data_IF_732052199524
#
_entry.id   IF_732052199524
#
_cell.length_a   1.000
_cell.length_b   1.000
_cell.length_c   1.000
_cell.angle_alpha   90.00
_cell.angle_beta   90.00
_cell.angle_gamma   90.00
#
_symmetry.space_group_name_H-M   'P 1'
#
loop_
_entity.id
_entity.type
_entity.pdbx_description
1 polymer ?
#
# COMPACT_ATOMS: atom_id res chain seq x y z
N UNK A 1 -1.83 33.32 -8.44
CA UNK A 1 -2.36 33.74 -6.56
C UNK A 1 -2.08 31.73 -6.43
N UNK A 2 -0.32 31.30 -5.69
CA UNK A 2 -0.11 30.41 -4.90
C UNK A 2 -0.66 28.76 -6.07
N UNK A 3 -0.16 28.18 -6.94
CA UNK A 3 0.15 26.75 -7.46
C UNK A 3 0.77 26.26 -5.76
N UNK A 4 0.03 25.46 -5.61
CA UNK A 4 0.42 24.64 -4.48
C UNK A 4 0.77 22.99 -4.94
N UNK A 5 1.90 22.99 -5.24
CA UNK A 5 2.25 21.48 -5.69
C UNK A 5 1.91 20.11 -5.34
N UNK A 6 1.54 19.53 -5.48
CA UNK A 6 0.83 17.71 -5.52
C UNK A 6 2.48 17.01 -5.51
N UNK A 7 3.09 17.32 -3.76
CA UNK A 7 4.14 16.40 -4.05
C UNK A 7 4.06 15.11 -4.05
N UNK A 8 4.66 15.16 -5.63
CA UNK A 8 4.87 13.36 -5.79
C UNK A 8 5.89 12.68 -4.63
N UNK A 9 5.46 12.10 -3.65
CA UNK A 9 6.45 11.54 -2.87
C UNK A 9 7.10 10.41 -3.77
N UNK A 10 8.43 10.22 -3.91
CA UNK A 10 9.15 9.69 -4.40
C UNK A 10 8.90 8.32 -3.58
N UNK A 11 8.43 7.14 -4.02
CA UNK A 11 8.41 5.35 -3.32
C UNK A 11 9.53 5.29 -3.56
N UNK A 12 10.81 5.75 -4.13
CA UNK A 12 12.20 5.08 -4.23
C UNK A 12 13.52 4.71 -2.87
N UNK A 13 12.37 5.98 -1.56
CA UNK A 13 13.14 6.13 -0.52
C UNK A 13 12.63 4.99 0.63
N UNK A 14 11.49 4.39 0.76
CA UNK A 14 11.38 3.46 1.58
C UNK A 14 11.08 2.19 1.69
N UNK A 15 12.40 1.46 0.63
CA UNK A 15 12.50 0.12 0.15
C UNK A 15 13.55 0.03 0.98
N UNK A 16 13.43 -0.12 2.37
CA UNK A 16 15.35 -0.46 3.14
C UNK A 16 14.50 -1.12 4.31
N UNK A 17 13.71 -1.15 5.06
CA UNK A 17 13.60 -1.83 6.47
C UNK A 17 12.33 -3.16 6.64
N UNK A 18 12.83 -4.05 5.06
CA UNK A 18 12.24 -5.07 5.45
C UNK A 18 13.69 -6.33 5.39
N UNK A 19 14.76 -6.49 6.42
CA UNK A 19 15.38 -7.49 6.81
C UNK A 19 15.30 -8.23 8.07
N UNK A 20 14.42 -8.02 8.06
CA UNK A 20 13.33 -9.26 9.48
C UNK A 20 13.86 -10.52 9.15
N UNK A 21 15.42 -10.70 9.29
CA UNK A 21 15.82 -11.89 9.26
C UNK A 21 15.10 -13.17 9.86
N UNK A 22 14.22 -14.30 9.21
CA UNK A 22 13.19 -15.23 9.73
C UNK A 22 15.42 -16.15 10.38
N UNK A 23 16.07 -15.43 11.27
CA UNK A 23 16.71 -16.77 11.90
C UNK A 23 16.23 -17.40 12.90
N UNK A 24 15.42 -18.58 12.58
CA UNK A 24 15.99 -19.99 13.11
C UNK A 24 17.44 -20.21 13.66
N UNK A 25 17.41 -19.64 14.97
CA UNK A 25 18.79 -19.88 15.98
C UNK A 25 18.68 -21.58 16.00
N UNK A 26 19.05 -21.93 15.50
CA UNK A 26 20.40 -23.20 15.88
C UNK A 26 21.13 -22.97 16.91
N UNK A 27 20.41 -23.10 18.12
CA UNK A 27 21.12 -22.79 19.17
C UNK A 27 22.32 -23.89 19.32
N UNK A 28 23.15 -24.40 18.37
CA UNK A 28 24.18 -24.82 18.47
C UNK A 28 25.26 -23.80 18.34
N UNK A 29 25.44 -23.11 19.84
CA UNK A 29 26.64 -22.55 19.81
C UNK A 29 27.89 -23.13 20.27
N UNK A 30 29.11 -23.56 19.54
CA UNK A 30 29.70 -24.06 19.81
C UNK A 30 31.02 -23.85 20.86
N UNK A 31 30.53 -23.53 22.49
CA UNK A 31 31.21 -23.41 23.49
C UNK A 31 31.87 -24.07 23.72
N UNK A 32 33.39 -23.46 23.72
CA UNK A 32 34.51 -24.16 24.33
C UNK A 32 34.70 -23.85 26.08
N UNK A 33 34.70 -24.75 26.99
CA UNK A 33 34.67 -25.01 28.09
C UNK A 33 36.41 -24.38 28.49
N UNK A 34 36.39 -23.78 29.74
CA UNK A 34 37.53 -23.27 30.41
C UNK A 34 37.41 -24.37 31.63
N UNK A 35 38.19 -24.85 32.17
CA UNK A 35 38.33 -26.26 32.87
C UNK A 35 39.79 -25.80 33.95
N UNK A 36 39.28 -25.76 35.28
CA UNK A 36 40.16 -25.56 36.14
C UNK A 36 40.10 -26.71 36.79
N UNK A 37 41.31 -27.68 37.23
CA UNK A 37 41.11 -28.54 37.77
C UNK A 37 41.18 -28.47 39.37
N UNK A 38 40.11 -29.11 40.13
CA UNK A 38 40.47 -29.36 41.86
C UNK A 38 39.17 -31.03 41.74
N UNK A 39 39.78 -31.41 42.71
CA UNK A 39 38.67 -32.58 43.21
C UNK A 39 37.33 -32.64 43.30
N UNK A 40 36.84 -32.15 42.31
CA UNK A 40 35.27 -31.53 41.82
C UNK A 40 34.27 -33.04 42.38
N UNK A 41 33.54 -32.47 43.45
CA UNK A 41 32.23 -32.83 44.09
C UNK A 41 30.90 -33.46 42.78
N UNK A 42 31.25 -34.22 42.30
CA UNK A 42 30.58 -34.40 40.61
C UNK A 42 28.78 -34.57 40.98
N UNK A 43 29.09 -35.09 42.30
CA UNK A 43 27.38 -34.95 43.12
C UNK A 43 26.66 -33.09 43.29
N UNK A 44 27.35 -32.59 43.67
CA UNK A 44 27.24 -31.35 43.38
C UNK A 44 27.15 -30.49 42.15
N UNK A 45 27.29 -30.44 41.62
CA UNK A 45 28.07 -29.96 40.13
C UNK A 45 26.86 -30.49 39.25
N UNK A 46 26.16 -32.04 39.31
CA UNK A 46 25.14 -32.26 38.52
C UNK A 46 23.89 -31.53 39.14
N UNK A 47 23.85 -31.48 40.67
CA UNK A 47 22.50 -31.46 40.90
C UNK A 47 22.53 -29.15 41.12
N UNK A 48 23.64 -28.82 40.86
CA UNK A 48 23.84 -27.66 40.08
C UNK A 48 23.31 -27.16 38.97
N UNK A 49 23.75 -28.25 38.12
CA UNK A 49 23.33 -28.12 36.65
C UNK A 49 21.24 -28.47 36.46
N UNK A 50 20.71 -29.31 37.16
CA UNK A 50 19.72 -29.52 36.98
C UNK A 50 18.59 -28.47 37.87
N UNK A 51 19.08 -28.23 39.09
CA UNK A 51 18.27 -26.66 39.56
C UNK A 51 18.15 -25.88 38.61
N UNK A 52 19.58 -25.69 37.88
CA UNK A 52 19.36 -24.72 36.92
C UNK A 52 18.37 -24.79 36.06
N UNK A 53 18.18 -25.53 34.97
CA UNK A 53 17.52 -26.32 34.12
C UNK A 53 16.49 -26.25 35.16
N UNK A 54 15.81 -26.16 35.82
CA UNK A 54 14.26 -26.21 36.95
C UNK A 54 14.11 -24.23 36.59
N UNK A 55 15.49 -23.45 36.92
CA UNK A 55 15.22 -22.20 37.47
C UNK A 55 14.76 -21.43 36.09
N UNK A 56 15.64 -22.31 35.10
CA UNK A 56 15.39 -21.63 33.70
C UNK A 56 13.53 -21.60 33.18
N UNK A 57 13.43 -22.60 33.61
CA UNK A 57 11.45 -22.98 33.38
C UNK A 57 10.60 -22.55 34.54
N UNK A 58 11.47 -22.17 35.06
CA UNK A 58 11.01 -21.27 36.49
C UNK A 58 10.29 -20.24 36.51
N UNK A 59 11.81 -19.41 35.35
CA UNK A 59 11.83 -17.85 35.14
C UNK A 59 10.36 -17.30 34.27
N UNK A 60 10.09 -18.25 33.45
CA UNK A 60 8.43 -17.57 32.56
C UNK A 60 7.62 -17.98 33.32
N UNK A 61 7.32 -19.38 34.07
CA UNK A 61 5.76 -19.66 34.32
C UNK A 61 5.96 -19.07 35.74
N UNK A 62 6.68 -18.92 36.30
CA UNK A 62 6.25 -18.06 37.61
C UNK A 62 5.88 -16.30 37.04
N UNK A 63 7.06 -16.41 36.07
CA UNK A 63 6.38 -14.32 35.59
C UNK A 63 4.93 -14.49 35.13
N UNK A 64 4.56 -15.62 34.24
CA UNK A 64 3.38 -15.64 34.23
C UNK A 64 2.19 -15.66 35.09
N UNK A 65 2.41 -16.57 36.48
CA UNK A 65 1.45 -16.82 37.55
C UNK A 65 1.24 -15.30 38.05
N UNK A 66 2.44 -14.79 38.04
CA UNK A 66 2.68 -13.66 38.90
C UNK A 66 1.78 -12.23 38.50
N UNK A 67 2.20 -12.37 37.00
CA UNK A 67 1.88 -11.13 36.13
C UNK A 67 0.61 -11.30 35.41
N UNK A 68 -0.02 -12.36 35.02
CA UNK A 68 -1.01 -12.36 33.79
C UNK A 68 0.18 -12.23 32.05
N UNK A 69 1.39 -11.97 31.91
CA UNK A 69 1.90 -11.42 30.71
C UNK A 69 3.38 -12.22 30.52
N UNK A 70 3.20 -12.71 29.43
CA UNK A 70 4.34 -13.14 28.64
C UNK A 70 5.53 -12.11 29.23
N UNK A 71 6.86 -12.83 29.98
CA UNK A 71 8.13 -12.06 30.35
C UNK A 71 8.84 -11.81 28.76
N UNK A 72 10.01 -10.96 29.13
CA UNK A 72 10.98 -10.30 27.88
C UNK A 72 11.42 -11.46 27.08
N UNK A 73 11.71 -11.84 25.91
CA UNK A 73 12.44 -13.05 25.20
C UNK A 73 13.95 -13.13 26.25
N UNK A 74 14.66 -11.77 26.39
CA UNK A 74 15.93 -11.90 26.79
C UNK A 74 16.03 -12.31 28.23
N UNK A 75 15.13 -11.77 29.23
CA UNK A 75 15.59 -12.94 30.17
C UNK A 75 15.37 -14.44 30.26
N UNK A 76 14.17 -14.63 29.73
CA UNK A 76 14.51 -16.05 29.81
C UNK A 76 15.06 -16.58 28.98
N UNK A 77 16.24 -16.44 27.86
CA UNK A 77 17.01 -16.92 26.87
C UNK A 77 18.45 -16.86 28.02
N UNK A 78 18.69 -15.81 28.51
CA UNK A 78 19.90 -15.57 29.55
C UNK A 78 19.90 -16.71 30.51
N UNK A 79 18.53 -17.21 31.38
CA UNK A 79 18.23 -18.12 32.37
C UNK A 79 18.51 -19.42 31.44
N UNK A 80 18.26 -19.50 30.31
CA UNK A 80 18.66 -20.92 29.46
C UNK A 80 20.41 -21.18 28.93
N UNK A 81 20.75 -19.83 28.59
CA UNK A 81 21.98 -20.32 28.40
C UNK A 81 22.70 -20.60 29.30
N UNK A 82 22.74 -20.23 30.53
CA UNK A 82 23.23 -20.38 32.17
C UNK A 82 22.68 -21.81 32.17
N UNK A 83 21.63 -22.46 31.98
CA UNK A 83 21.50 -23.86 32.48
C UNK A 83 22.00 -24.49 31.27
N UNK A 84 22.13 -25.00 29.88
CA UNK A 84 22.62 -25.15 28.82
C UNK A 84 24.56 -25.47 29.52
N UNK A 85 24.98 -24.10 29.91
CA UNK A 85 26.53 -24.44 29.68
C UNK A 85 27.10 -24.75 31.16
N UNK A 86 25.77 -25.03 32.15
CA UNK A 86 26.23 -26.17 33.53
C UNK A 86 25.61 -27.59 33.47
N UNK A 87 24.70 -27.70 32.06
CA UNK A 87 24.68 -29.37 31.69
C UNK A 87 25.68 -29.61 30.85
N UNK A 88 26.57 -29.08 29.72
CA UNK A 88 27.68 -29.56 29.14
C UNK A 88 28.99 -29.58 29.87
N UNK A 89 29.01 -28.79 31.01
CA UNK A 89 30.12 -28.75 31.90
C UNK A 89 29.92 -29.83 32.97
N UNK A 90 28.71 -30.28 33.68
CA UNK A 90 28.49 -31.58 34.14
C UNK A 90 28.50 -32.71 33.78
N UNK A 91 27.94 -32.57 31.98
CA UNK A 91 28.35 -34.13 31.15
C UNK A 91 29.87 -34.15 30.78
N UNK A 92 30.63 -33.04 30.31
CA UNK A 92 32.09 -33.17 30.37
C UNK A 92 32.32 -33.48 31.36
N UNK A 93 31.98 -33.36 33.03
CA UNK A 93 32.82 -33.56 34.46
C UNK A 93 32.71 -35.23 34.46
N UNK A 94 31.20 -35.40 34.48
CA UNK A 94 30.79 -37.27 34.95
C UNK A 94 31.41 -37.84 34.05
N UNK A 95 32.11 -37.43 32.57
CA UNK A 95 32.41 -38.20 31.52
C UNK A 95 33.69 -38.44 31.92
N UNK A 96 34.88 -37.41 32.53
CA UNK A 96 36.12 -37.46 33.47
C UNK A 96 35.55 -38.74 34.26
N UNK A 97 34.59 -37.90 35.15
CA UNK A 97 35.13 -39.00 36.78
C UNK A 97 34.54 -40.59 36.38
N UNK A 98 35.71 -41.43 36.71
CA UNK A 98 35.63 -43.34 36.68
C UNK A 98 33.77 -43.68 37.92
N UNK A 99 33.43 -44.65 37.44
CA UNK A 99 33.35 -45.42 38.67
C UNK A 99 31.53 -45.52 38.54
N UNK A 100 31.05 -46.07 39.35
CA UNK A 100 29.79 -47.10 38.75
C UNK A 100 28.41 -45.79 38.62
N UNK A 101 28.49 -45.09 39.46
CA UNK A 101 27.58 -43.88 39.09
C UNK A 101 27.23 -43.11 37.87
N UNK A 102 28.64 -43.04 37.33
CA UNK A 102 28.39 -42.33 36.01
C UNK A 102 27.14 -42.66 34.67
N UNK A 103 26.62 -43.94 34.86
CA UNK A 103 25.66 -43.72 33.98
C UNK A 103 24.42 -43.28 34.68
N UNK A 104 24.39 -43.29 36.20
CA UNK A 104 23.35 -42.37 36.71
C UNK A 104 23.08 -40.82 36.18
N UNK A 105 24.29 -40.22 36.77
CA UNK A 105 24.47 -39.32 37.09
C UNK A 105 24.35 -38.30 34.97
N UNK A 106 24.58 -39.58 33.88
CA UNK A 106 24.28 -39.17 32.86
C UNK A 106 22.78 -39.30 32.56
N UNK A 107 22.06 -39.98 32.83
CA UNK A 107 20.91 -40.24 32.39
C UNK A 107 20.00 -39.45 33.47
N UNK A 108 21.00 -38.60 34.43
CA UNK A 108 19.69 -37.47 35.31
C UNK A 108 19.73 -36.33 34.76
N UNK A 109 21.06 -35.97 34.39
CA UNK A 109 21.54 -34.90 33.46
C UNK A 109 20.21 -35.00 31.98
N UNK A 110 20.59 -35.57 31.48
CA UNK A 110 20.15 -35.65 30.04
C UNK A 110 18.22 -35.79 29.93
N UNK A 111 17.52 -36.68 31.19
CA UNK A 111 16.45 -36.65 31.40
C UNK A 111 15.86 -35.06 31.85
N UNK A 112 16.70 -34.43 32.46
CA UNK A 112 16.24 -33.41 33.39
C UNK A 112 16.35 -32.13 32.13
N UNK A 113 17.33 -32.44 31.11
CA UNK A 113 17.56 -31.06 30.00
C UNK A 113 16.53 -31.57 29.02
N UNK A 114 15.98 -32.99 28.90
CA UNK A 114 14.55 -33.68 27.84
C UNK A 114 13.52 -32.99 28.68
N UNK A 115 13.22 -32.89 29.62
CA UNK A 115 12.19 -32.19 30.74
C UNK A 115 12.13 -30.86 30.52
N UNK A 116 13.04 -29.80 30.87
CA UNK A 116 12.81 -28.87 31.09
C UNK A 116 13.29 -27.95 29.94
N UNK A 117 14.39 -28.11 29.05
CA UNK A 117 15.07 -27.48 28.29
C UNK A 117 13.99 -27.83 27.16
N UNK A 118 14.33 -29.32 26.80
CA UNK A 118 14.08 -29.66 25.17
C UNK A 118 12.99 -29.61 25.20
N UNK A 119 11.99 -30.26 26.00
CA UNK A 119 10.19 -29.94 25.96
C UNK A 119 9.90 -28.58 26.26
N UNK A 120 10.49 -27.31 27.00
CA UNK A 120 9.53 -26.58 27.65
C UNK A 120 10.33 -25.29 27.35
N UNK A 121 11.63 -24.99 28.28
CA UNK A 121 12.32 -23.75 27.53
C UNK A 121 12.35 -23.35 26.21
N UNK A 122 12.74 -23.88 24.92
CA UNK A 122 12.98 -24.61 24.07
C UNK A 122 12.04 -24.09 22.76
N UNK A 123 10.54 -24.58 23.26
CA UNK A 123 9.43 -24.11 22.45
C UNK A 123 8.89 -22.61 23.00
N UNK A 124 9.11 -22.74 24.43
CA UNK A 124 8.85 -20.97 24.49
C UNK A 124 9.89 -20.01 24.44
N UNK A 125 10.83 -20.41 23.68
CA UNK A 125 11.82 -19.29 23.33
C UNK A 125 11.59 -18.88 22.42
N UNK A 126 11.06 -20.17 20.98
CA UNK A 126 10.60 -19.97 19.85
C UNK A 126 9.41 -19.28 20.00
N UNK A 127 8.58 -19.45 20.69
CA UNK A 127 6.90 -18.48 20.95
C UNK A 127 7.56 -17.36 21.29
N UNK A 128 8.34 -16.80 22.52
CA UNK A 128 8.45 -15.64 22.55
C UNK A 128 8.73 -14.67 21.67
N UNK A 129 9.61 -15.49 21.23
CA UNK A 129 10.25 -14.59 19.78
C UNK A 129 9.15 -14.23 18.69
N UNK A 130 8.60 -15.15 18.74
CA UNK A 130 7.22 -14.63 17.92
C UNK A 130 6.27 -13.48 18.39
N UNK A 131 5.94 -14.08 19.33
CA UNK A 131 4.97 -12.91 20.21
C UNK A 131 5.70 -11.29 20.31
N UNK A 132 7.18 -11.36 20.45
CA UNK A 132 7.08 -9.83 20.23
C UNK A 132 7.50 -9.53 18.76
N UNK A 133 7.85 -10.32 18.13
CA UNK A 133 7.40 -9.35 16.49
C UNK A 133 6.12 -9.45 16.49
N UNK A 134 4.74 -9.94 16.49
CA UNK A 134 4.01 -10.31 16.45
C UNK A 134 3.01 -9.02 17.43
N UNK A 135 3.46 -8.59 18.46
CA UNK A 135 3.29 -7.34 19.66
C UNK A 135 3.56 -6.03 18.53
N UNK A 136 4.82 -6.16 18.71
CA UNK A 136 5.46 -4.55 18.09
C UNK A 136 4.83 -4.89 16.24
N UNK A 137 4.58 -5.36 15.56
CA UNK A 137 3.68 -5.31 14.17
C UNK A 137 2.57 -4.87 14.19
N UNK A 138 1.76 -5.34 15.36
CA UNK A 138 0.05 -4.69 15.66
C UNK A 138 -0.03 -3.87 16.34
N UNK A 139 1.04 -3.33 17.25
CA UNK A 139 1.31 -2.18 17.36
C UNK A 139 1.79 -1.05 16.75
N UNK A 140 2.04 -1.49 15.09
CA UNK A 140 3.06 -0.70 14.55
C UNK A 140 1.23 -0.09 13.47
N UNK A 141 0.43 -1.58 13.70
CA UNK A 141 -0.91 -1.03 12.65
C UNK A 141 -2.13 -0.52 13.32
N UNK A 142 -1.86 -0.90 14.63
CA UNK A 142 -2.88 0.09 15.64
C UNK A 142 -2.13 1.61 15.78
N UNK A 143 -1.54 1.87 15.51
CA UNK A 143 -0.78 3.46 15.51
C UNK A 143 -1.20 4.19 14.12
N UNK A 144 -0.56 3.00 12.98
CA UNK A 144 -1.13 3.66 11.37
C UNK A 144 -2.62 4.00 11.16
N UNK A 145 -3.61 2.90 12.06
CA UNK A 145 -4.85 3.57 11.78
C UNK A 145 -5.47 4.71 12.93
N UNK A 146 -4.46 5.31 13.84
CA UNK A 146 -4.99 5.92 14.72
C UNK A 146 -4.28 7.31 14.11
N UNK A 147 -3.59 7.20 13.28
CA UNK A 147 -2.83 8.32 12.62
C UNK A 147 -3.29 8.55 11.75
N UNK A 148 -4.36 7.65 10.84
CA UNK A 148 -5.04 7.87 9.63
C UNK A 148 -3.86 7.81 8.99
N UNK A 149 -2.62 6.91 8.78
CA UNK A 149 -1.77 7.18 7.78
C UNK A 149 -1.47 5.68 7.30
N UNK A 150 -2.38 5.53 6.03
CA UNK A 150 -2.39 4.56 4.93
C UNK A 150 -1.08 3.93 4.32
N UNK A 151 -0.19 4.86 4.40
CA UNK A 151 1.31 4.30 4.07
C UNK A 151 1.88 3.64 5.09
N UNK A 152 1.60 4.32 6.23
CA UNK A 152 2.18 3.17 7.33
C UNK A 152 1.64 2.01 7.57
N UNK A 153 0.20 1.96 7.29
CA UNK A 153 -0.47 0.59 7.23
C UNK A 153 -0.17 -0.39 6.54
N UNK A 154 -0.54 0.28 5.56
CA UNK A 154 0.21 -0.82 4.36
C UNK A 154 1.16 -1.35 4.51
N UNK A 155 2.51 -0.72 5.35
CA UNK A 155 3.68 -1.47 5.69
C UNK A 155 3.73 -2.36 6.98
N UNK A 156 3.06 -1.72 7.99
CA UNK A 156 2.79 -2.72 9.37
C UNK A 156 1.33 -3.65 8.65
N UNK A 157 0.44 -3.82 7.60
CA UNK A 157 -0.05 -4.95 7.70
C UNK A 157 0.65 -6.21 6.62
N UNK A 158 1.31 -5.56 5.94
CA UNK A 158 2.75 -6.61 5.80
C UNK A 158 3.23 -7.46 6.70
N UNK A 159 4.00 -6.73 7.30
CA UNK A 159 4.82 -7.01 8.74
C UNK A 159 4.14 -7.86 9.73
N UNK A 160 3.28 -7.47 9.62
CA UNK A 160 2.02 -8.11 10.95
C UNK A 160 2.04 -9.36 9.63
N UNK A 161 1.19 -9.43 8.28
CA UNK A 161 1.63 -10.76 7.80
C UNK A 161 2.14 -12.32 8.54
N UNK A 162 3.69 -11.48 8.28
CA UNK A 162 4.38 -13.01 8.11
C UNK A 162 4.20 -13.52 9.98
N UNK A 163 3.53 -12.89 10.40
CA UNK A 163 3.24 -13.25 12.09
C UNK A 163 2.28 -14.08 12.52
N UNK A 164 0.94 -13.69 11.31
CA UNK A 164 -0.26 -14.32 11.68
C UNK A 164 -0.41 -15.27 10.83
N UNK A 165 0.71 -15.94 10.16
CA UNK A 165 0.16 -17.17 9.51
C UNK A 165 0.08 -18.57 10.26
N UNK A 166 -0.24 -19.59 9.53
CA UNK A 166 -0.27 -20.96 10.50
C UNK A 166 0.70 -21.64 11.22
N UNK A 167 1.92 -21.24 11.11
CA UNK A 167 3.29 -21.68 10.50
C UNK A 167 3.39 -21.02 12.65
N UNK A 168 3.20 -20.23 12.71
CA UNK A 168 3.46 -19.30 14.14
C UNK A 168 2.37 -19.98 14.69
N UNK A 169 0.84 -20.10 14.57
CA UNK A 169 -0.08 -20.65 15.65
C UNK A 169 0.56 -22.17 15.94
N UNK A 170 1.14 -22.79 14.58
CA UNK A 170 1.93 -23.87 15.70
C UNK A 170 3.41 -23.80 16.30
N UNK A 171 3.96 -22.52 16.44
CA UNK A 171 5.06 -22.66 16.97
C UNK A 171 4.39 -22.30 18.32
N UNK A 172 3.09 -21.30 18.59
CA UNK A 172 2.53 -21.20 19.76
C UNK A 172 1.84 -22.44 20.80
N UNK A 173 1.42 -23.10 19.81
CA UNK A 173 0.72 -24.49 19.84
C UNK A 173 1.87 -25.86 20.70
N UNK A 174 3.05 -25.42 19.90
CA UNK A 174 4.44 -26.15 20.46
C UNK A 174 4.76 -26.19 22.09
N UNK A 175 4.71 -24.73 22.96
CA UNK A 175 4.50 -24.66 24.30
C UNK A 175 3.71 -25.17 25.08
N UNK A 176 4.71 -26.09 26.29
CA UNK A 176 3.61 -27.07 26.73
C UNK A 176 3.30 -26.56 27.84
N UNK A 177 3.38 -25.19 28.52
CA UNK A 177 2.43 -24.86 29.67
C UNK A 177 0.86 -24.33 29.09
N UNK A 178 -0.24 -25.27 29.44
CA UNK A 178 -1.24 -23.99 29.19
C UNK A 178 -1.58 -22.53 29.12
N UNK A 179 -1.73 -22.29 30.40
CA UNK A 179 -1.61 -20.99 30.73
C UNK A 179 -0.58 -20.00 30.06
N UNK A 180 0.26 -19.92 29.34
CA UNK A 180 1.60 -19.41 28.51
C UNK A 180 0.82 -19.78 27.10
N UNK A 181 0.52 -20.45 26.69
CA UNK A 181 0.04 -20.93 25.19
C UNK A 181 -1.04 -20.11 25.58
N UNK A 182 -2.14 -20.28 26.43
CA UNK A 182 -3.47 -19.36 26.45
C UNK A 182 -3.19 -17.87 25.80
N UNK A 183 -1.81 -17.30 26.48
CA UNK A 183 -1.95 -15.63 26.41
C UNK A 183 -0.70 -15.30 24.97
N UNK A 184 -0.18 -16.40 24.44
CA UNK A 184 0.34 -16.50 22.87
C UNK A 184 -0.46 -16.88 22.14
N UNK A 185 -1.40 -17.26 22.10
CA UNK A 185 -2.88 -17.67 21.08
C UNK A 185 -3.50 -16.51 21.28
N UNK A 186 -3.95 -16.03 22.57
CA UNK A 186 -4.53 -14.56 22.36
C UNK A 186 -4.40 -13.13 22.04
N UNK A 187 -2.77 -13.32 21.85
CA UNK A 187 -2.20 -12.28 20.74
C UNK A 187 -2.23 -12.36 19.36
N UNK A 188 -2.15 -13.92 19.03
CA UNK A 188 -2.23 -14.35 17.68
C UNK A 188 -3.81 -14.06 17.09
N UNK A 189 -4.60 -14.00 18.31
CA UNK A 189 -6.40 -13.98 17.75
C UNK A 189 -6.55 -12.83 17.56
N UNK A 190 -5.75 -11.67 18.18
CA UNK A 190 -5.94 -10.31 18.32
C UNK A 190 -5.33 -9.51 17.08
N UNK A 191 -4.18 -10.09 16.77
CA UNK A 191 -3.26 -9.78 15.72
C UNK A 191 -3.52 -9.64 14.42
N UNK A 192 -4.42 -11.59 13.82
CA UNK A 192 -5.31 -12.20 12.88
C UNK A 192 -6.34 -11.50 12.51
N UNK A 193 -7.11 -10.94 13.52
CA UNK A 193 -8.31 -10.52 13.37
C UNK A 193 -7.89 -8.83 13.12
N UNK A 194 -6.89 -8.21 13.46
CA UNK A 194 -7.12 -6.63 13.24
C UNK A 194 -6.51 -6.87 11.99
N UNK A 195 -5.41 -7.53 11.10
CA UNK A 195 -4.69 -7.78 9.78
C UNK A 195 -5.97 -8.35 9.11
N UNK A 196 -6.91 -9.01 9.37
CA UNK A 196 -8.50 -9.38 8.52
C UNK A 196 -8.85 -8.14 8.30
N UNK A 197 -9.49 -7.15 9.49
CA UNK A 197 -10.05 -6.32 8.96
C UNK A 197 -9.25 -5.12 8.22
N UNK A 198 -8.59 -4.96 8.46
CA UNK A 198 -8.05 -4.09 7.08
C UNK A 198 -7.29 -4.46 5.76
N UNK A 199 -7.54 -5.44 5.74
CA UNK A 199 -6.88 -6.28 4.35
C UNK A 199 -7.84 -5.83 3.05
N UNK A 200 -9.01 -5.36 3.01
CA UNK A 200 -9.25 -4.60 1.57
C UNK A 200 -9.08 -3.12 1.90
N UNK A 201 -8.62 -2.46 2.81
CA UNK A 201 -7.94 -0.81 2.72
C UNK A 201 -6.72 -1.11 2.36
N UNK A 202 -5.95 -2.06 2.68
CA UNK A 202 -4.77 -1.99 2.43
C UNK A 202 -4.31 -2.33 0.48
N UNK A 203 -5.32 -3.46 0.48
CA UNK A 203 -5.77 -3.95 -1.19
C UNK A 203 -6.05 -2.76 -1.85
N UNK A 204 -6.81 -2.22 -2.06
CA UNK A 204 -7.42 -1.07 -2.97
C UNK A 204 -6.32 0.02 -2.60
N UNK A 205 -5.71 0.46 -1.71
CA UNK A 205 -4.90 1.55 -1.45
C UNK A 205 -3.57 0.44 -2.49
N UNK A 206 -3.22 -0.13 -2.65
CA UNK A 206 -2.21 -0.82 -3.84
C UNK A 206 -2.63 -0.71 -5.01
N UNK A 207 -4.10 -0.95 -5.61
CA UNK A 207 -4.44 -0.70 -6.51
C UNK A 207 -4.75 0.43 -6.96
N UNK A 208 -4.52 1.75 -6.21
CA UNK A 208 -5.10 2.60 -6.41
C UNK A 208 -3.47 3.25 -6.65
N UNK A 209 -2.72 3.36 -5.91
CA UNK A 209 -1.01 3.51 -5.87
C UNK A 209 -0.85 3.05 -7.57
N UNK A 210 -0.91 1.54 -7.78
CA UNK A 210 -0.38 0.98 -9.31
C UNK A 210 -1.34 1.21 -9.89
N UNK A 211 -2.75 2.06 -9.95
CA UNK A 211 -3.59 2.40 -11.40
C UNK A 211 -2.62 3.87 -11.59
N UNK A 212 -2.41 4.67 -10.37
CA UNK A 212 -1.93 6.22 -10.82
C UNK A 212 -0.72 6.25 -11.42
N UNK A 213 -0.01 5.34 -11.24
CA UNK A 213 1.34 4.80 -12.28
C UNK A 213 1.37 4.03 -13.53
N UNK A 214 0.23 3.66 -13.49
CA UNK A 214 -0.26 3.30 -15.33
C UNK A 214 -0.99 4.10 -16.00
N UNK A 215 -1.59 5.28 -15.17
CA UNK A 215 -2.28 5.96 -15.84
C UNK A 215 -0.80 7.03 -16.04
N UNK A 216 -0.06 7.61 -15.45
CA UNK A 216 1.26 8.45 -16.23
C UNK A 216 2.27 7.15 -17.17
N UNK A 217 2.03 6.31 -16.97
CA UNK A 217 2.75 5.28 -17.73
C UNK A 217 1.59 5.67 -19.58
N UNK A 218 0.72 5.83 -19.48
CA UNK A 218 -0.23 5.91 -20.47
C UNK A 218 -0.42 4.32 -20.94
N UNK A 219 -0.28 3.41 -19.65
CA UNK A 219 -0.74 2.34 -19.99
C UNK A 219 -2.24 1.86 -19.08
N UNK A 220 -3.38 2.20 -20.41
CA UNK A 220 -4.86 3.08 -19.67
C UNK A 220 -5.47 1.09 -19.25
N UNK A 221 -5.24 0.03 -20.43
CA UNK A 221 -5.99 -1.16 -19.98
C UNK A 221 -5.30 -1.58 -18.28
N UNK A 222 -4.58 -1.61 -18.41
CA UNK A 222 -4.13 -2.11 -17.00
C UNK A 222 -4.31 -1.02 -15.62
N UNK A 223 -3.87 0.20 -15.57
CA UNK A 223 -5.06 1.06 -15.21
C UNK A 223 -6.28 0.61 -14.75
N UNK A 224 -6.98 0.88 -16.01
CA UNK A 224 -8.64 0.28 -15.67
C UNK A 224 -8.60 -1.24 -15.00
N UNK A 225 -8.22 -2.26 -15.40
CA UNK A 225 -8.24 -2.93 -14.72
C UNK A 225 -8.38 -3.17 -12.72
N UNK A 226 -6.81 -1.90 -12.92
CA UNK A 226 -6.60 -2.08 -11.38
C UNK A 226 -7.94 -0.76 -10.18
N UNK A 227 -8.43 -0.08 -11.68
CA UNK A 227 -9.28 0.68 -10.84
C UNK A 227 -11.12 -0.20 -10.81
N UNK A 228 -11.08 -1.33 -11.58
CA UNK A 228 -12.51 -1.83 -11.13
C UNK A 228 -12.18 -2.93 -9.94
N UNK A 229 -10.88 -3.38 -9.76
CA UNK A 229 -10.64 -4.15 -8.11
C UNK A 229 -10.63 -3.19 -7.66
N UNK A 230 -10.63 -2.26 -7.40
CA UNK A 230 -10.58 -0.87 -6.26
C UNK A 230 -12.24 -0.70 -5.84
N UNK A 231 -12.92 -0.02 -6.87
CA UNK A 231 -14.40 -0.61 -7.08
C UNK A 231 -14.88 -1.23 -5.92
N UNK A 232 -14.49 -2.56 -6.44
CA UNK A 232 -15.30 -3.53 -5.52
C UNK A 232 -14.84 -3.97 -4.43
N UNK A 233 -13.80 -2.86 -4.17
CA UNK A 233 -13.41 -2.95 -2.62
C UNK A 233 -13.76 -1.99 -1.72
N UNK A 234 -14.31 -1.04 -2.46
CA UNK A 234 -14.97 0.28 -2.08
C UNK A 234 -16.04 0.54 -0.43
N UNK A 235 -16.95 -0.64 -1.11
CA UNK A 235 -18.40 -0.88 0.07
C UNK A 235 -17.56 -2.11 1.38
N UNK A 236 -16.08 -2.66 0.90
CA UNK A 236 -15.89 -3.37 2.09
C UNK A 236 -14.51 -2.57 3.18
N UNK A 237 -14.71 -1.78 2.78
CA UNK A 237 -13.39 -0.82 3.51
C UNK A 237 -13.78 -0.48 5.02
N UNK A 238 -12.89 -0.31 5.70
CA UNK A 238 -12.85 0.08 7.09
C UNK A 238 -13.42 1.60 7.05
N UNK A 239 -14.23 1.74 8.10
CA UNK A 239 -14.98 3.57 8.22
C UNK A 239 -13.40 4.35 8.20
N UNK A 240 -12.33 4.22 9.10
CA UNK A 240 -11.24 5.10 9.11
C UNK A 240 -10.85 5.26 7.64
N UNK A 241 -10.50 4.87 6.55
CA UNK A 241 -10.02 4.96 5.95
C UNK A 241 -10.94 4.77 4.22
N UNK A 242 -12.43 4.93 4.63
CA UNK A 242 -13.40 4.32 3.18
C UNK A 242 -13.58 5.98 2.68
N UNK A 243 -13.19 7.08 3.15
CA UNK A 243 -13.07 8.51 2.73
C UNK A 243 -12.32 8.72 1.62
N UNK A 244 -11.49 9.01 2.29
CA UNK A 244 -9.74 8.85 1.54
C UNK A 244 -9.88 8.26 0.28
N UNK A 245 -9.69 6.99 0.51
CA UNK A 245 -9.88 6.14 -0.66
C UNK A 245 -10.92 5.90 -1.64
N UNK A 246 -11.78 6.19 -1.08
CA UNK A 246 -12.87 6.52 -2.38
C UNK A 246 -12.83 7.67 -2.93
N UNK A 247 -12.40 9.06 -2.15
CA UNK A 247 -11.87 10.36 -2.87
C UNK A 247 -10.52 9.82 -4.05
N UNK A 248 -9.49 9.34 -3.42
CA UNK A 248 -8.85 8.98 -4.52
C UNK A 248 -8.99 8.01 -5.97
N UNK A 249 -9.82 7.13 -5.55
CA UNK A 249 -10.70 6.10 -6.67
C UNK A 249 -11.79 6.97 -7.50
N UNK A 250 -12.13 8.49 -7.17
CA UNK A 250 -13.18 8.88 -7.84
C UNK A 250 -11.91 10.08 -8.37
N UNK A 251 -10.97 10.73 -7.94
CA UNK A 251 -9.63 11.26 -8.87
C UNK A 251 -9.20 10.93 -10.32
N UNK A 252 -8.49 9.71 -9.43
CA UNK A 252 -7.86 8.22 -10.64
C UNK A 252 -9.16 8.00 -11.46
N UNK A 253 -10.15 7.55 -11.51
CA UNK A 253 -11.42 7.34 -12.25
C UNK A 253 -11.94 8.82 -13.06
N UNK A 254 -11.47 10.28 -12.46
CA UNK A 254 -11.81 11.15 -13.14
C UNK A 254 -10.56 11.54 -14.55
N UNK A 255 -9.07 11.02 -14.05
CA UNK A 255 -7.91 11.07 -15.06
C UNK A 255 -8.34 10.06 -15.87
N UNK A 256 -8.36 8.95 -15.78
CA UNK A 256 -8.87 7.64 -16.48
C UNK A 256 -9.83 8.34 -17.61
N UNK A 257 -10.80 8.75 -17.34
CA UNK A 257 -12.11 9.21 -18.28
C UNK A 257 -11.81 10.33 -19.10
N UNK A 258 -11.02 11.26 -18.24
CA UNK A 258 -10.00 12.21 -19.68
C UNK A 258 -9.80 11.73 -20.87
N UNK A 259 -8.14 10.82 -19.95
CA UNK A 259 -7.55 10.11 -20.81
C UNK A 259 -8.41 9.51 -21.94
N UNK A 260 -9.86 9.01 -22.01
CA UNK A 260 -10.14 8.07 -22.72
C UNK A 260 -11.28 9.08 -23.40
N UNK A 261 -11.82 10.62 -23.26
CA UNK A 261 -12.26 11.34 -23.84
C UNK A 261 -11.60 11.38 -24.76
N UNK A 262 -11.71 11.96 -26.29
CA UNK A 262 -11.09 12.37 -27.90
C UNK A 262 -11.30 13.66 -27.70
N UNK A 263 -10.46 14.17 -27.91
CA UNK A 263 -9.91 15.64 -27.83
C UNK A 263 -11.07 16.58 -28.45
N UNK A 264 -11.50 17.42 -28.20
CA UNK A 264 -12.99 18.43 -28.80
C UNK A 264 -12.19 18.87 -29.74
N UNK A 265 -12.22 19.61 -31.27
CA UNK A 265 -11.91 20.36 -32.02
C UNK A 265 -12.78 21.72 -31.41
N UNK A 266 -11.48 22.80 -30.92
CA UNK A 266 -11.36 24.28 -31.06
C UNK A 266 -11.63 25.33 -32.16
N UNK A 267 -12.88 25.93 -32.46
CA UNK A 267 -12.77 27.05 -33.25
C UNK A 267 -11.27 28.23 -33.14
N UNK A 268 -10.29 28.57 -33.75
CA UNK A 268 -9.25 29.21 -33.37
C UNK A 268 -9.88 30.59 -34.02
N UNK A 269 -10.19 30.40 -35.59
CA UNK A 269 -10.28 31.37 -36.77
C UNK A 269 -11.06 31.58 -37.48
N UNK A 270 -11.71 32.57 -37.97
CA UNK A 270 -12.95 32.91 -38.93
C UNK A 270 -12.67 34.14 -40.04
N UNK A 271 -12.53 33.45 -41.47
CA UNK A 271 -12.49 34.83 -42.25
C UNK A 271 -13.82 34.93 -42.84
N UNK A 272 -14.43 35.83 -43.28
CA UNK A 272 -15.44 36.02 -43.60
C UNK A 272 -15.47 37.10 -44.43
N UNK A 273 -16.02 36.91 -46.07
CA UNK A 273 -16.29 37.71 -46.95
C UNK A 273 -17.66 37.67 -47.64
N UNK A 274 -18.18 38.15 -48.25
CA UNK A 274 -19.63 38.37 -48.58
C UNK A 274 -20.20 37.09 -49.59
N UNK A 275 -20.97 36.17 -48.68
CA UNK A 275 -21.22 34.89 -48.93
C UNK A 275 -20.39 33.73 -49.23
N UNK A 276 -19.40 33.78 -48.21
CA UNK A 276 -18.49 32.36 -47.67
C UNK A 276 -17.61 33.11 -46.47
N UNK A 277 -17.37 32.04 -45.79
CA UNK A 277 -16.99 31.79 -44.43
C UNK A 277 -15.62 30.63 -44.83
N UNK A 278 -14.47 30.59 -43.76
CA UNK A 278 -13.72 29.83 -43.60
C UNK A 278 -13.18 29.73 -42.43
N UNK A 279 -13.35 28.86 -41.73
CA UNK A 279 -13.42 28.28 -40.33
C UNK A 279 -11.95 27.24 -40.31
N UNK A 280 -11.34 27.89 -38.94
CA UNK A 280 -9.91 27.33 -38.84
C UNK A 280 -10.27 26.17 -37.41
N UNK A 281 -9.94 25.32 -37.27
CA UNK A 281 -9.79 24.43 -36.17
C UNK A 281 -8.53 23.77 -35.73
N UNK A 282 -7.96 23.82 -34.14
CA UNK A 282 -6.84 23.30 -33.62
C UNK A 282 -6.43 22.01 -33.93
N UNK A 283 -7.58 20.69 -34.00
CA UNK A 283 -7.40 19.68 -34.86
C UNK A 283 -8.73 19.71 -35.79
N UNK A 284 -8.80 18.14 -36.36
CA UNK A 284 -9.31 17.70 -36.96
C UNK A 284 -10.66 17.73 -36.82
N UNK A 285 -11.59 18.26 -37.10
CA UNK A 285 -13.32 17.79 -36.47
C UNK A 285 -13.96 16.65 -37.09
N UNK A 286 -14.69 16.22 -36.04
CA UNK A 286 -15.33 15.13 -36.62
C UNK A 286 -16.92 14.96 -37.56
N UNK A 287 -16.86 16.33 -36.67
CA UNK A 287 -18.07 16.88 -37.63
C UNK A 287 -18.61 17.92 -37.92
N UNK A 288 -19.55 18.52 -39.04
CA UNK A 288 -19.53 20.45 -38.85
C UNK A 288 -21.43 20.31 -39.37
N UNK A 289 -22.15 20.64 -38.92
CA UNK A 289 -22.91 21.01 -39.24
C UNK A 289 -24.16 22.36 -38.80
N UNK A 290 -25.78 22.73 -39.19
CA UNK A 290 -26.12 23.81 -38.95
C UNK A 290 -26.63 23.61 -37.28
N UNK A 291 -26.70 21.96 -36.72
CA UNK A 291 -26.76 21.95 -35.56
C UNK A 291 -25.76 21.92 -34.71
N UNK A 292 -24.45 22.29 -34.94
CA UNK A 292 -23.31 21.95 -33.93
C UNK A 292 -23.05 23.86 -33.79
N UNK A 293 -23.60 24.12 -34.41
CA UNK A 293 -22.75 25.65 -34.74
C UNK A 293 -23.88 26.39 -35.20
N UNK A 294 -23.88 27.64 -34.57
CA UNK A 294 -25.01 28.58 -34.59
C UNK A 294 -23.95 30.37 -35.47
N UNK A 295 -24.37 30.48 -36.56
CA UNK A 295 -23.69 31.80 -37.55
C UNK A 295 -25.05 32.98 -37.01
N UNK A 296 -24.03 33.88 -36.43
CA UNK A 296 -25.18 34.99 -36.65
C UNK A 296 -24.04 36.43 -37.51
N UNK A 297 -24.89 37.25 -38.28
CA UNK A 297 -24.08 38.44 -38.68
C UNK A 297 -24.77 39.81 -38.17
N UNK A 298 -24.16 40.76 -37.89
CA UNK A 298 -24.27 42.21 -37.93
C UNK A 298 -24.11 42.94 -38.60
N UNK A 299 -24.79 43.53 -39.41
CA UNK A 299 -24.62 44.71 -40.22
C UNK A 299 -24.71 45.84 -39.99
N UNK A 300 -23.42 47.12 -39.78
CA UNK A 300 -23.57 48.13 -39.33
C UNK A 300 -24.06 48.57 -37.64
N UNK A 301 -23.62 47.83 -37.12
CA UNK A 301 -23.80 47.22 -35.66
C UNK A 301 -25.07 47.40 -35.30
N UNK A 302 -25.92 47.05 -36.40
CA UNK A 302 -27.29 46.49 -36.03
C UNK A 302 -27.81 45.23 -35.16
N UNK A 303 -28.70 44.87 -35.00
CA UNK A 303 -29.25 43.91 -34.77
C UNK A 303 -28.64 42.38 -35.10
N UNK A 304 -28.57 41.53 -34.31
CA UNK A 304 -28.12 40.27 -34.75
C UNK A 304 -28.80 39.16 -35.24
N UNK A 305 -28.59 38.40 -36.87
CA UNK A 305 -29.13 37.80 -37.56
C UNK A 305 -28.86 36.89 -37.61
N UNK A 306 -29.90 35.74 -37.22
CA UNK A 306 -29.29 34.20 -37.48
C UNK A 306 -29.17 33.68 -38.94
N UNK A 307 -27.67 32.71 -39.08
CA UNK A 307 -27.87 33.29 -40.50
C UNK A 307 -27.67 31.76 -40.71
N UNK A 308 -28.47 30.81 -42.00
CA UNK A 308 -28.17 29.64 -42.36
C UNK A 308 -27.32 29.23 -43.62
N UNK A 309 -26.48 28.44 -42.80
CA UNK A 309 -25.72 28.13 -44.13
C UNK A 309 -26.68 27.37 -45.34
N UNK A 310 -25.71 27.40 -46.32
CA UNK A 310 -26.31 26.79 -47.80
C UNK A 310 -25.77 25.20 -48.16
N UNK A 311 -24.55 25.83 -47.79
CA UNK A 311 -23.35 24.12 -48.11
C UNK A 311 -21.99 24.48 -46.82
N UNK A 312 -21.79 23.41 -46.28
CA UNK A 312 -20.67 23.40 -45.64
C UNK A 312 -19.55 22.20 -45.79
N UNK A 313 -18.45 22.43 -46.83
CA UNK A 313 -17.51 21.43 -47.35
C UNK A 313 -16.49 21.60 -45.87
N UNK A 314 -16.19 20.34 -45.52
CA UNK A 314 -14.64 20.02 -45.12
C UNK A 314 -13.44 19.99 -45.68
N UNK A 315 -12.55 20.18 -45.73
CA UNK A 315 -10.87 20.15 -45.79
C UNK A 315 -10.42 18.77 -45.73
N UNK A 316 -9.79 18.25 -46.50
CA UNK A 316 -9.45 16.77 -46.74
C UNK A 316 -8.81 16.16 -45.09
N UNK A 317 -8.16 16.95 -44.52
CA UNK A 317 -7.48 17.20 -43.44
C UNK A 317 -8.64 17.27 -42.55
N UNK A 318 -9.50 17.93 -42.44
CA UNK A 318 -10.70 18.54 -41.92
C UNK A 318 -10.42 19.46 -40.45
N UNK A 319 -9.37 20.04 -40.63
CA UNK A 319 -8.79 21.22 -40.01
C UNK A 319 -9.28 22.77 -40.72
N UNK A 320 -9.98 22.71 -41.85
CA UNK A 320 -10.46 23.61 -42.50
C UNK A 320 -12.10 23.44 -42.83
N UNK A 321 -12.88 24.20 -42.67
CA UNK A 321 -14.21 24.10 -43.39
C UNK A 321 -14.21 25.74 -43.93
N UNK A 322 -15.09 25.48 -45.27
CA UNK A 322 -15.67 26.47 -45.80
C UNK A 322 -17.04 26.05 -45.96
N UNK A 323 -17.90 27.43 -45.35
CA UNK A 323 -19.30 27.42 -45.01
C UNK A 323 -19.60 28.65 -46.06
N UNK A 324 -20.75 28.20 -47.22
CA UNK A 324 -21.73 29.46 -47.97
C UNK A 324 -22.52 29.64 -47.04
N UNK A 325 -22.91 30.97 -47.22
CA UNK A 325 -24.08 31.54 -46.54
C UNK A 325 -24.31 32.67 -47.51
N UNK A 326 -25.76 33.18 -47.60
CA UNK A 326 -26.80 33.95 -48.34
C UNK A 326 -25.73 35.44 -48.20
N UNK A 327 -25.68 35.87 -49.53
CA UNK A 327 -24.72 36.97 -50.24
C UNK A 327 -26.04 38.21 -49.51
N UNK A 328 -25.12 39.08 -48.84
CA UNK A 328 -25.59 40.49 -48.57
C UNK A 328 -25.76 41.04 -49.85
N UNK A 329 -26.83 41.94 -50.21
CA UNK A 329 -27.11 43.10 -51.37
C UNK A 329 -26.41 44.06 -50.90
N UNK A 330 -26.04 44.85 -51.99
CA UNK A 330 -25.24 46.17 -51.70
C UNK A 330 -26.64 47.15 -51.55
N UNK A 331 -26.15 48.37 -50.69
CA UNK A 331 -27.25 49.19 -50.75
C UNK A 331 -26.66 50.53 -51.00
N UNK A 332 -27.33 51.70 -51.18
CA UNK A 332 -27.12 53.03 -51.78
C UNK A 332 -26.32 53.40 -50.65
N UNK A 333 -25.50 53.08 -49.06
CA UNK A 333 -24.85 52.98 -47.99
C UNK A 333 -24.21 52.17 -47.71
N UNK A 334 -22.92 52.47 -47.52
CA UNK A 334 -21.63 51.61 -46.81
C UNK A 334 -21.90 50.84 -45.71
N UNK A 335 -22.06 49.32 -45.96
CA UNK A 335 -22.06 48.33 -44.84
C UNK A 335 -21.18 47.58 -44.33
N UNK A 336 -20.34 47.69 -43.18
CA UNK A 336 -19.75 47.08 -42.56
C UNK A 336 -20.24 45.61 -41.89
N UNK A 337 -19.61 44.13 -42.34
CA UNK A 337 -20.84 43.03 -41.85
C UNK A 337 -19.63 42.42 -41.03
N UNK A 338 -19.88 41.91 -39.76
CA UNK A 338 -19.20 41.39 -38.67
C UNK A 338 -19.92 39.75 -39.23
N UNK A 339 -19.27 38.98 -39.14
CA UNK A 339 -19.96 37.38 -38.93
C UNK A 339 -19.43 37.11 -37.29
N UNK A 340 -20.37 36.52 -36.29
CA UNK A 340 -19.81 35.91 -35.28
C UNK A 340 -20.11 33.66 -35.26
N UNK A 341 -19.63 33.18 -35.29
CA UNK A 341 -19.50 31.84 -35.07
C UNK A 341 -19.41 31.12 -33.68
N UNK A 342 -20.96 30.21 -33.51
CA UNK A 342 -20.74 29.74 -32.07
C UNK A 342 -20.67 28.38 -32.19
N UNK A 343 -19.53 27.53 -31.96
CA UNK A 343 -19.13 26.55 -31.59
C UNK A 343 -18.92 25.63 -30.74
N UNK A 344 -18.92 24.44 -30.02
CA UNK A 344 -18.92 23.96 -29.42
C UNK A 344 -18.73 25.18 -27.75
N UNK A 345 -20.05 25.83 -27.56
CA UNK A 345 -20.19 26.68 -26.83
C UNK A 345 -19.17 27.56 -26.84
N UNK A 346 -18.45 28.07 -27.58
CA UNK A 346 -17.33 28.90 -27.97
C UNK A 346 -17.44 29.95 -29.02
N UNK A 347 -17.53 31.51 -28.72
CA UNK A 347 -17.37 32.39 -29.99
C UNK A 347 -16.83 32.92 -30.35
N UNK A 348 -16.46 32.87 -31.61
CA UNK A 348 -15.63 33.45 -32.57
C UNK A 348 -16.02 34.29 -33.52
N UNK A 349 -15.57 35.74 -33.14
CA UNK A 349 -16.44 36.68 -34.40
C UNK A 349 -14.88 36.82 -35.32
N UNK A 350 -15.31 36.93 -36.28
CA UNK A 350 -14.62 37.48 -38.01
C UNK A 350 -14.44 38.99 -37.85
N UNK A 351 -13.44 39.48 -38.25
CA UNK A 351 -12.91 40.30 -38.92
C UNK A 351 -14.09 41.42 -39.85
N UNK A 352 -14.32 42.09 -39.91
CA UNK A 352 -15.08 42.97 -40.19
C UNK A 352 -15.19 43.70 -41.90
N UNK A 353 -16.14 43.16 -42.56
CA UNK A 353 -15.41 42.93 -44.17
C UNK A 353 -16.81 44.36 -44.67
N UNK A 354 -16.19 45.28 -45.47
CA UNK A 354 -17.05 46.32 -46.04
C UNK A 354 -17.91 46.06 -47.67
N UNK A 355 -18.93 46.34 -47.82
CA UNK A 355 -19.32 45.93 -48.90
C UNK A 355 -19.91 47.15 -49.36
N UNK A 356 -19.18 47.62 -50.64
CA UNK A 356 -19.09 49.04 -50.96
C UNK A 356 -20.81 49.81 -51.66
N UNK A 357 -20.93 50.94 -51.35
CA UNK A 357 -22.08 51.49 -51.83
C UNK A 357 -22.06 50.93 -53.08
N UNK A 358 -23.13 51.32 -54.27
CA UNK A 358 -23.73 50.47 -55.59
C UNK A 358 -23.42 51.97 -56.15
#
# INVERSE_FOLDING_TARGET
>A
MRRENAETMNMKKVISVITMSMMFCSLLLSFQPIVSEAKTNVDHIVNEAKAQMKKAHGTYTTYVKKTGKIPPHATVLTEYKKAHNLYVKAKQTVQKSGGKQKKKYVSQLDGTYKTYMAKRIIPYLNASFVFDGTTKARLALEQAITDEDIDALQLAHKQLHVYVQDRQLRVYNNVFEVDVRKLLLEEFSKSKKLYEEYANDVEAYGQLLKASEYLEDGKIAEAKTLLDGAKGLLSKLSDTFRADLTSEYNNLLEVYNDLMTPPVAELDYVEATNGMLTLYFDIPVSSLSPTNMKITVTINKGEEQVVQPSLITLSDDRTMATIVVPVISEKDEEQSVVYTIEYAGKKVTADPFVISKK
#
